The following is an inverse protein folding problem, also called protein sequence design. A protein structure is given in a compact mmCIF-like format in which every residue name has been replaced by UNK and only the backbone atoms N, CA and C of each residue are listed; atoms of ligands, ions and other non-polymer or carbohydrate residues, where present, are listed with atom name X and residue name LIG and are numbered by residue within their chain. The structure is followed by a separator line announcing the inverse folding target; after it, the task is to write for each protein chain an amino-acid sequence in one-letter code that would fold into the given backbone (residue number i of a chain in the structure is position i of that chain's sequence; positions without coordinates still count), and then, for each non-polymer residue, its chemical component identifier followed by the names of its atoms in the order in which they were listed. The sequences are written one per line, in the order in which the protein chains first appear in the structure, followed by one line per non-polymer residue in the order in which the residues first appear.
data_IF_825372520650
#
_entry.id   IF_825372520650
#
_cell.length_a   1.000
_cell.length_b   1.000
_cell.length_c   1.000
_cell.angle_alpha   90.00
_cell.angle_beta   90.00
_cell.angle_gamma   90.00
#
_symmetry.space_group_name_H-M   'P 1'
#
loop_
_entity.id
_entity.type
_entity.pdbx_description
1 polymer ?
#
# COMPACT_ATOMS: atom_id res chain seq x y z
N UNK A 1 25.58 11.73 -26.54
CA UNK A 1 24.32 11.49 -26.96
C UNK A 1 23.66 10.33 -26.30
N UNK A 2 22.70 10.37 -26.08
CA UNK A 2 21.69 9.47 -24.82
C UNK A 2 21.07 8.54 -25.56
N UNK A 3 21.40 7.22 -25.87
CA UNK A 3 20.34 6.13 -26.85
C UNK A 3 19.18 5.71 -25.98
N UNK A 4 18.18 5.27 -25.95
CA UNK A 4 17.16 4.85 -25.36
C UNK A 4 16.84 3.82 -26.19
N UNK A 5 17.14 2.36 -25.28
CA UNK A 5 17.09 1.34 -26.11
C UNK A 5 15.91 -0.01 -25.24
N UNK A 6 14.73 -0.50 -26.11
CA UNK A 6 14.04 -0.51 -25.05
C UNK A 6 13.94 -2.13 -25.79
N UNK A 7 14.50 -3.11 -24.84
CA UNK A 7 14.54 -4.24 -24.23
C UNK A 7 13.51 -4.75 -23.38
N UNK A 8 13.58 -6.11 -23.13
CA UNK A 8 12.69 -6.50 -22.68
C UNK A 8 13.53 -7.01 -21.28
N UNK A 9 13.43 -5.83 -20.06
CA UNK A 9 14.52 -6.13 -19.13
C UNK A 9 14.34 -7.10 -18.38
N UNK A 10 15.84 -7.84 -18.53
CA UNK A 10 16.05 -9.52 -17.45
C UNK A 10 15.65 -9.08 -16.91
N UNK A 11 15.97 -8.66 -15.45
CA UNK A 11 16.01 -7.51 -14.40
C UNK A 11 14.56 -6.78 -14.49
N UNK A 12 14.73 -6.77 -12.94
CA UNK A 12 13.34 -5.95 -12.29
C UNK A 12 13.78 -4.15 -12.69
N UNK A 13 13.23 -3.26 -12.65
CA UNK A 13 13.37 -2.01 -13.07
C UNK A 13 13.21 -1.44 -12.08
N UNK A 14 13.64 0.02 -11.61
CA UNK A 14 13.56 0.81 -10.49
C UNK A 14 12.06 1.39 -10.37
N UNK A 15 11.41 1.67 -11.52
CA UNK A 15 9.76 2.00 -11.79
C UNK A 15 9.40 0.25 -10.98
N UNK A 16 9.31 -0.80 -11.29
CA UNK A 16 8.58 -1.68 -10.81
C UNK A 16 9.03 -2.23 -9.34
N UNK A 17 10.78 -1.73 -9.32
CA UNK A 17 10.60 -1.97 -7.26
C UNK A 17 10.37 -0.75 -6.59
N UNK A 18 9.62 0.30 -7.06
CA UNK A 18 9.13 1.41 -5.93
C UNK A 18 8.03 1.12 -6.38
N UNK A 19 7.20 0.55 -7.17
CA UNK A 19 5.67 0.41 -7.18
C UNK A 19 5.40 -0.93 -6.04
N UNK A 20 6.32 -1.70 -5.90
CA UNK A 20 5.78 -2.82 -5.24
C UNK A 20 6.28 -2.12 -3.53
N UNK A 21 7.53 -1.67 -3.23
CA UNK A 21 7.52 -1.30 -2.44
C UNK A 21 6.33 0.07 -2.02
N UNK A 22 5.50 1.04 -2.74
CA UNK A 22 4.19 1.41 -2.33
C UNK A 22 2.92 0.52 -1.72
N UNK A 23 2.99 -0.58 -2.87
CA UNK A 23 2.04 -1.55 -2.48
C UNK A 23 2.09 -2.33 -1.09
N UNK A 24 3.78 -2.88 -0.68
CA UNK A 24 3.81 -3.22 0.62
C UNK A 24 3.27 -2.39 1.66
N UNK A 25 3.62 -0.86 1.82
CA UNK A 25 3.29 0.28 2.34
C UNK A 25 1.94 0.12 2.42
N UNK A 26 1.20 0.12 1.27
CA UNK A 26 0.11 0.21 1.41
C UNK A 26 -0.90 -1.14 2.37
N UNK A 27 -0.37 -2.30 2.13
CA UNK A 27 -0.72 -3.72 2.91
C UNK A 27 -0.50 -3.48 4.15
N UNK A 28 0.64 -2.97 4.68
CA UNK A 28 0.68 -2.71 5.90
C UNK A 28 0.79 -1.93 6.51
N UNK A 29 -0.16 -0.50 6.23
CA UNK A 29 -0.99 0.61 6.75
C UNK A 29 -2.25 -0.15 6.53
N UNK A 30 -2.94 -1.11 6.07
CA UNK A 30 -4.03 -1.04 6.02
C UNK A 30 -4.24 -2.61 7.22
N UNK A 31 -3.30 -3.26 7.20
CA UNK A 31 -3.44 -4.69 8.44
C UNK A 31 -3.11 -3.85 9.88
N UNK A 32 -2.31 -2.78 10.17
CA UNK A 32 -2.09 -2.22 10.82
C UNK A 32 -3.41 -1.07 11.60
N UNK A 33 -3.97 -0.74 10.57
CA UNK A 33 -5.72 -0.02 10.91
C UNK A 33 -6.22 -1.16 11.30
N UNK A 34 -6.62 -2.23 10.40
CA UNK A 34 -7.36 -3.02 10.98
C UNK A 34 -7.35 -4.05 12.20
N UNK A 35 -5.66 -3.89 12.19
CA UNK A 35 -5.09 -4.50 14.26
C UNK A 35 -5.55 -3.90 14.94
N UNK A 36 -6.04 -2.09 14.85
CA UNK A 36 -6.40 -1.24 15.62
C UNK A 36 -7.54 -1.52 16.84
N UNK A 37 -7.94 -1.76 18.11
CA UNK A 37 -8.35 -1.86 18.75
C UNK A 37 -9.51 -1.07 18.67
N UNK A 38 -9.44 0.44 18.85
CA UNK A 38 -10.74 1.49 18.74
C UNK A 38 -11.21 1.15 17.23
N UNK A 39 -10.56 1.16 15.71
CA UNK A 39 -11.66 0.59 15.05
C UNK A 39 -12.41 -0.57 15.10
N UNK A 40 -11.28 -2.06 15.69
CA UNK A 40 -12.60 -2.78 16.09
C UNK A 40 -13.65 -2.49 16.65
N UNK A 41 -13.89 -1.93 18.02
CA UNK A 41 -14.50 -1.03 18.73
C UNK A 41 -15.65 -0.56 18.06
N UNK A 42 -15.28 0.16 16.88
CA UNK A 42 -16.18 1.01 16.29
C UNK A 42 -17.13 0.18 15.08
N UNK A 43 -16.46 -0.99 14.68
CA UNK A 43 -17.04 -2.05 14.04
C UNK A 43 -18.12 -2.68 14.27
N UNK A 44 -17.65 -3.37 15.82
CA UNK A 44 -18.69 -4.10 16.40
C UNK A 44 -19.48 -3.35 17.24
N UNK A 45 -19.20 -2.49 18.07
CA UNK A 45 -20.04 -1.79 18.62
C UNK A 45 -21.63 -0.75 17.91
N UNK A 46 -20.82 -0.31 16.44
CA UNK A 46 -21.74 0.35 16.30
C UNK A 46 -21.93 0.06 14.45
N UNK A 47 -21.16 -1.02 14.47
CA UNK A 47 -21.36 -1.20 13.13
C UNK A 47 -21.09 -0.53 11.80
N UNK A 48 -20.00 -0.09 12.21
CA UNK A 48 -18.46 0.62 11.22
C UNK A 48 -18.54 0.14 10.36
N UNK A 49 -17.88 0.51 8.71
CA UNK A 49 -17.67 -0.18 8.11
C UNK A 49 -16.48 0.53 7.52
N UNK A 50 -15.64 -0.07 7.61
CA UNK A 50 -14.36 0.48 6.82
C UNK A 50 -14.31 0.37 5.34
N UNK A 51 -14.26 1.31 4.55
CA UNK A 51 -13.99 1.64 3.07
C UNK A 51 -12.73 0.91 2.65
N UNK A 52 -12.88 -0.02 1.86
CA UNK A 52 -11.23 -0.26 1.24
C UNK A 52 -10.61 1.03 0.58
N UNK A 53 -9.59 0.95 0.04
CA UNK A 53 -8.80 2.08 -0.77
C UNK A 53 -9.01 3.48 0.32
N UNK A 54 -10.04 4.01 1.29
CA UNK A 54 -9.22 5.06 2.01
C UNK A 54 -8.37 4.84 2.93
N UNK A 55 -7.64 3.98 3.62
CA UNK A 55 -6.46 3.88 4.07
C UNK A 55 -5.35 4.61 3.36
N UNK A 56 -5.02 5.66 3.85
CA UNK A 56 -3.01 6.10 3.18
C UNK A 56 -2.09 5.26 4.22
N UNK A 57 -1.03 5.37 3.31
CA UNK A 57 0.34 4.79 4.28
C UNK A 57 0.64 6.38 4.89
N UNK A 58 0.61 6.51 6.46
CA UNK A 58 1.20 7.20 6.67
C UNK A 58 2.83 7.56 6.76
N UNK A 59 3.40 8.94 6.30
CA UNK A 59 4.83 8.76 6.37
C UNK A 59 5.10 10.10 7.09
N UNK A 60 6.29 9.97 8.77
CA UNK A 60 6.17 10.80 9.74
C UNK A 60 6.91 12.18 8.66
#
# INVERSE_FOLDING_TARGET
RLVIDTGAAGAETLHQRADRQRGERQTAAEAAFMADPSVQLLVQQHGARVVADSIRPFEE
#
